data_IF_894169468540
#
_entry.id   IF_894169468540
#
_cell.length_a   1.000
_cell.length_b   1.000
_cell.length_c   1.000
_cell.angle_alpha   90.00
_cell.angle_beta   90.00
_cell.angle_gamma   90.00
#
_symmetry.space_group_name_H-M   'P 1'
#
loop_
_entity.id
_entity.type
_entity.pdbx_description
1 polymer ?
#
# COMPACT_ATOMS: atom_id res chain seq x y z
N UNK A 1 3.81 -5.40 -9.16
CA UNK A 1 2.76 -5.35 -9.38
C UNK A 1 2.22 -4.34 -8.25
N UNK A 2 2.11 -4.03 -6.52
CA UNK A 2 1.56 -3.98 -5.68
C UNK A 2 1.87 -1.99 -6.15
N UNK A 3 3.27 -2.08 -6.32
CA UNK A 3 4.02 -0.49 -6.23
C UNK A 3 3.48 0.17 -7.27
N UNK A 4 2.81 -0.12 -8.64
CA UNK A 4 2.45 -0.01 -9.70
C UNK A 4 0.63 0.12 -9.61
N UNK A 5 0.53 -0.63 -8.72
CA UNK A 5 -1.07 -0.22 -7.93
C UNK A 5 -1.01 0.84 -7.45
N UNK A 6 -0.35 0.95 -6.67
CA UNK A 6 -0.22 2.43 -5.48
C UNK A 6 -0.63 3.32 -6.24
N UNK A 7 0.58 3.40 -7.21
CA UNK A 7 1.08 4.54 -8.44
C UNK A 7 -0.70 5.10 -9.06
N UNK A 8 -1.06 4.04 -9.51
CA UNK A 8 -2.28 4.21 -10.24
C UNK A 8 -3.49 4.34 -8.97
N UNK A 9 -3.54 4.25 -8.58
CA UNK A 9 -4.38 4.34 -7.06
C UNK A 9 -4.27 4.58 -5.52
N UNK A 10 -3.45 5.20 -5.82
CA UNK A 10 -3.11 6.12 -4.73
C UNK A 10 -4.10 6.27 -3.34
N UNK A 11 -3.33 6.56 -2.15
CA UNK A 11 -4.54 6.66 -1.00
C UNK A 11 -5.43 5.46 -0.69
N UNK A 12 -5.04 4.28 -0.99
CA UNK A 12 -5.71 3.20 -0.38
C UNK A 12 -4.90 2.18 0.60
N UNK A 13 -5.40 1.76 1.42
CA UNK A 13 -5.04 1.24 3.07
C UNK A 13 -4.75 0.12 2.61
N UNK A 14 -4.27 -1.13 3.28
CA UNK A 14 -3.72 -2.72 3.00
C UNK A 14 -4.64 -3.02 2.88
N UNK A 15 -5.97 -3.30 2.97
CA UNK A 15 -7.07 -4.44 3.45
C UNK A 15 -8.00 -4.28 2.05
N UNK A 16 -8.00 -2.58 1.31
CA UNK A 16 -8.35 -2.44 -0.04
C UNK A 16 -7.18 -2.88 -1.09
N UNK A 17 -6.11 -2.66 -0.52
CA UNK A 17 -4.79 -3.27 -1.54
C UNK A 17 -5.01 -4.68 -1.29
N UNK A 18 -4.97 -5.17 -0.43
CA UNK A 18 -5.44 -6.79 -0.35
C UNK A 18 -6.66 -7.48 -1.40
N UNK A 19 -7.26 -6.39 -0.77
CA UNK A 19 -8.77 -6.74 -1.78
C UNK A 19 -8.88 -6.83 -3.22
N UNK A 20 -8.23 -5.59 -3.72
CA UNK A 20 -8.20 -4.95 -4.98
C UNK A 20 -7.40 -6.50 -5.84
N UNK A 21 -6.23 -6.69 -4.96
CA UNK A 21 -5.31 -7.30 -6.15
C UNK A 21 -5.19 -8.98 -5.93
N UNK A 22 -6.64 -9.20 -4.90
CA UNK A 22 -6.79 -10.77 -4.35
C UNK A 22 -5.24 -11.39 -3.99
N UNK A 23 -4.77 -10.61 -3.10
CA UNK A 23 -3.61 -11.49 -2.26
C UNK A 23 -4.21 -11.27 -0.69
N UNK A 24 -3.53 -12.56 -0.11
CA UNK A 24 -3.68 -12.18 1.28
C UNK A 24 -2.85 -10.48 2.04
N UNK A 25 -3.45 -10.29 2.77
CA UNK A 25 -3.21 -9.10 3.84
C UNK A 25 -1.95 -9.06 4.09
N UNK A 26 -1.70 -9.94 4.74
CA UNK A 26 -0.12 -10.75 5.62
C UNK A 26 0.76 -10.64 4.14
N UNK A 27 0.34 -11.49 2.63
CA UNK A 27 1.78 -11.11 1.61
C UNK A 27 1.56 -9.28 1.33
N UNK A 28 0.46 -8.75 1.50
CA UNK A 28 0.67 -7.16 0.96
C UNK A 28 1.29 -6.46 2.08
N UNK A 29 0.94 -6.30 3.32
CA UNK A 29 1.73 -6.29 4.50
C UNK A 29 3.62 -5.86 4.43
N UNK A 30 3.98 -7.73 4.23
CA UNK A 30 5.29 -7.86 4.07
C UNK A 30 5.83 -7.03 2.80
N UNK A 31 5.03 -6.95 1.70
CA UNK A 31 5.61 -6.10 0.93
C UNK A 31 5.45 -4.68 0.77
N UNK A 32 4.56 -4.32 1.89
CA UNK A 32 4.41 -2.69 2.10
C UNK A 32 5.24 -2.60 3.13
N UNK A 33 5.73 -3.56 4.25
CA UNK A 33 7.41 -3.26 4.70
C UNK A 33 8.44 -3.14 3.79
N UNK A 34 8.70 -3.80 3.05
CA UNK A 34 9.95 -4.04 2.51
C UNK A 34 9.80 -2.55 1.57
N UNK A 35 8.68 -2.46 0.49
CA UNK A 35 8.60 -0.69 0.02
C UNK A 35 8.41 0.20 0.77
N UNK A 36 8.51 0.45 1.97
CA UNK A 36 9.06 1.15 2.76
C UNK A 36 9.88 1.34 3.45
N UNK A 37 10.75 0.07 3.84
CA UNK A 37 12.33 -0.10 3.94
C UNK A 37 12.93 0.24 2.67
N UNK A 38 12.23 0.43 1.82
CA UNK A 38 12.77 0.84 0.56
C UNK A 38 12.80 2.52 0.14
N UNK A 39 12.14 3.30 0.88
CA UNK A 39 11.75 4.67 0.70
C UNK A 39 10.81 4.91 -0.73
N UNK A 40 10.18 3.69 -0.95
CA UNK A 40 9.38 3.94 -2.24
C UNK A 40 7.64 4.21 -1.41
N UNK A 41 7.40 4.22 -0.71
CA UNK A 41 6.02 4.32 0.12
C UNK A 41 6.10 4.94 1.14
N UNK A 42 5.04 5.96 0.84
CA UNK A 42 4.87 6.25 2.40
C UNK A 42 3.37 6.52 2.71
N UNK A 43 3.31 6.40 4.12
CA UNK A 43 1.61 6.76 4.77
C UNK A 43 0.98 8.27 4.47
N UNK A 44 0.48 8.29 3.91
CA UNK A 44 0.17 9.72 3.82
C UNK A 44 -2.00 9.63 4.74
N UNK A 45 -2.14 10.71 5.45
CA UNK A 45 -3.47 11.27 5.88
C UNK A 45 -3.66 10.61 7.19
N UNK A 46 -5.00 10.49 7.77
CA UNK A 46 -5.31 10.10 8.92
C UNK A 46 -5.95 8.58 9.21
N UNK A 47 -5.44 7.66 10.50
CA UNK A 47 -5.41 6.42 10.65
C UNK A 47 -6.66 5.60 9.94
N UNK A 48 -7.83 6.64 9.64
CA UNK A 48 -8.99 5.88 8.83
C UNK A 48 -9.23 6.53 7.99
N UNK A 49 -8.60 7.08 7.02
CA UNK A 49 -9.28 7.44 5.61
C UNK A 49 -7.58 7.83 4.70
N UNK A 50 -6.49 7.45 5.52
CA UNK A 50 -5.07 8.01 4.92
C UNK A 50 -4.88 6.50 3.95
N UNK A 51 -4.20 6.66 3.16
CA UNK A 51 -3.53 5.81 2.51
C UNK A 51 -1.90 5.77 2.25
N UNK A 52 -1.49 4.55 1.20
CA UNK A 52 -0.11 4.59 1.01
C UNK A 52 0.15 5.52 -0.23
N UNK A 53 0.96 6.17 -0.33
CA UNK A 53 1.59 7.01 -1.63
C UNK A 53 2.78 6.81 -2.22
N UNK A 54 3.07 6.85 -3.42
CA UNK A 54 4.29 6.83 -3.62
C UNK A 54 5.40 7.99 -3.36
N UNK A 55 6.35 7.92 -2.91
CA UNK A 55 7.45 9.08 -3.05
C UNK A 55 8.44 8.58 -3.81
#
# INVERSE_FOLDING_TARGET
MLLNYIKNNPGKHTNDLARSINIPEKTVERWIKELKEKSKIEYKGSKRTGGYYIV
#
